data_IF_849143001200
#
_entry.id   IF_849143001200
#
_cell.length_a   1.000
_cell.length_b   1.000
_cell.length_c   1.000
_cell.angle_alpha   90.00
_cell.angle_beta   90.00
_cell.angle_gamma   90.00
#
_symmetry.space_group_name_H-M   'P 1'
#
loop_
_entity.id
_entity.type
_entity.pdbx_description
1 polymer ?
#
# COMPACT_ATOMS: atom_id res chain seq x y z
N UNK A 1 13.98 8.73 -1.41
CA UNK A 1 13.03 7.60 -1.03
C UNK A 1 13.88 6.44 -1.47
N UNK A 2 14.09 5.11 -0.60
CA UNK A 2 15.67 4.78 -0.75
C UNK A 2 14.65 3.58 -1.73
N UNK A 3 15.23 3.07 -2.78
CA UNK A 3 15.41 2.81 -4.55
C UNK A 3 14.14 0.96 -3.44
N UNK A 4 14.55 0.55 -2.81
CA UNK A 4 13.86 -0.67 -2.48
C UNK A 4 13.72 -1.38 -3.04
N UNK A 5 14.67 -1.51 -4.43
CA UNK A 5 14.88 -2.61 -5.38
C UNK A 5 15.35 -3.89 -4.70
N UNK A 6 16.26 -3.17 -3.53
CA UNK A 6 16.91 -4.42 -2.76
C UNK A 6 17.31 -4.77 -1.84
N UNK A 7 17.04 -6.28 -1.16
CA UNK A 7 17.12 -6.18 0.10
C UNK A 7 18.28 -5.87 1.10
N UNK A 8 19.50 -5.46 0.64
CA UNK A 8 20.41 -5.59 1.19
C UNK A 8 20.89 -3.66 1.30
N UNK A 9 21.44 -3.38 2.39
CA UNK A 9 21.61 -1.85 2.90
C UNK A 9 23.21 -1.93 1.60
N UNK A 10 22.75 -0.95 0.79
CA UNK A 10 23.71 -0.39 -0.20
C UNK A 10 25.13 -0.02 0.79
N UNK A 11 26.66 -0.95 0.41
CA UNK A 11 27.47 -0.05 0.85
C UNK A 11 27.78 1.76 0.37
N UNK A 12 28.81 2.26 1.45
CA UNK A 12 28.54 3.36 1.15
C UNK A 12 29.15 3.50 -0.16
N UNK A 13 28.50 4.59 -0.90
CA UNK A 13 29.35 4.56 -2.05
C UNK A 13 28.55 4.49 -3.44
N UNK A 14 28.12 3.07 -3.56
CA UNK A 14 26.65 2.32 -4.46
C UNK A 14 25.44 3.28 -4.68
N UNK A 15 25.94 3.57 -5.53
CA UNK A 15 24.58 4.48 -6.30
C UNK A 15 23.63 3.90 -6.20
N UNK A 16 22.40 3.81 -5.41
CA UNK A 16 21.26 3.36 -5.71
C UNK A 16 20.95 3.71 -7.45
N UNK A 17 20.56 2.31 -8.02
CA UNK A 17 19.56 2.45 -9.15
C UNK A 17 18.51 2.90 -8.53
N UNK A 18 17.61 4.02 -9.43
CA UNK A 18 17.11 4.77 -9.11
C UNK A 18 15.34 4.09 -9.43
N UNK A 19 14.98 2.96 -8.84
CA UNK A 19 13.94 2.39 -9.38
C UNK A 19 12.77 3.58 -8.71
N UNK A 20 12.32 4.26 -9.66
CA UNK A 20 10.94 4.99 -9.35
C UNK A 20 9.80 4.16 -9.27
N UNK A 21 8.93 4.16 -8.41
CA UNK A 21 7.53 3.56 -8.42
C UNK A 21 7.10 4.03 -9.90
N UNK A 22 6.55 2.93 -10.39
CA UNK A 22 5.27 3.03 -11.81
C UNK A 22 4.13 3.45 -11.51
N UNK A 23 3.61 2.51 -9.82
CA UNK A 23 2.66 2.27 -9.86
C UNK A 23 2.31 2.90 -8.62
N UNK A 24 0.96 3.67 -8.17
CA UNK A 24 0.15 3.85 -7.10
C UNK A 24 -1.12 3.83 -7.24
N UNK A 25 -1.91 2.51 -6.48
CA UNK A 25 -3.23 2.20 -6.58
C UNK A 25 -3.25 2.94 -5.17
N UNK A 26 -4.74 2.97 -5.32
CA UNK A 26 -5.70 4.03 -3.87
C UNK A 26 -6.90 3.10 -3.93
N UNK A 27 -7.26 2.77 -2.83
CA UNK A 27 -8.62 1.76 -2.46
C UNK A 27 -9.48 2.47 -1.37
N UNK A 28 -10.66 2.30 -1.60
CA UNK A 28 -11.79 2.79 -0.82
C UNK A 28 -13.24 2.21 -0.48
N UNK A 29 -14.24 2.50 0.40
CA UNK A 29 -15.04 1.95 0.46
C UNK A 29 -14.95 0.46 1.17
N UNK A 30 -14.56 0.59 1.75
CA UNK A 30 -14.07 -0.88 2.65
C UNK A 30 -13.43 -1.60 1.72
N UNK A 31 -12.55 -1.70 1.11
CA UNK A 31 -11.90 -2.51 0.05
C UNK A 31 -11.36 -3.78 1.10
N UNK A 32 -11.70 -4.82 0.17
CA UNK A 32 -10.79 -5.83 0.75
C UNK A 32 -10.52 -6.96 -0.33
N UNK A 33 -9.46 -8.08 -0.48
CA UNK A 33 -9.15 -8.81 -1.55
C UNK A 33 -8.96 -10.22 -1.02
N UNK A 34 -8.38 -11.06 -1.95
CA UNK A 34 -8.20 -12.01 -2.36
C UNK A 34 -7.10 -12.40 -1.73
N UNK A 35 -5.97 -13.71 -0.57
CA UNK A 35 -5.24 -13.13 -0.38
C UNK A 35 -4.10 -14.04 -1.45
N UNK A 36 -3.36 -13.32 -1.90
CA UNK A 36 -2.66 -13.35 -2.78
C UNK A 36 -0.92 -13.03 -2.65
N UNK A 37 -0.01 -13.20 -3.73
CA UNK A 37 1.18 -12.69 -3.61
C UNK A 37 1.41 -11.42 -4.92
N UNK A 38 2.44 -10.49 -4.92
CA UNK A 38 2.13 -9.55 -5.84
C UNK A 38 3.47 -9.82 -6.76
N UNK A 39 2.75 -9.81 -8.52
CA UNK A 39 3.84 -10.40 -9.62
C UNK A 39 4.18 -8.59 -9.61
N UNK A 40 4.86 -8.04 -8.76
CA UNK A 40 5.76 -7.32 -9.33
C UNK A 40 7.56 -7.07 -9.43
N UNK A 41 8.00 -6.09 -9.79
CA UNK A 41 9.56 -6.20 -10.13
C UNK A 41 10.22 -5.98 -8.62
N UNK A 42 9.67 -5.42 -8.04
CA UNK A 42 10.29 -4.91 -6.76
C UNK A 42 10.08 -6.04 -5.83
N UNK A 43 11.29 -6.20 -4.61
CA UNK A 43 11.01 -7.41 -3.42
C UNK A 43 9.91 -7.03 -2.72
N UNK A 44 10.07 -5.43 -2.05
CA UNK A 44 9.12 -4.83 -1.14
C UNK A 44 8.38 -3.78 -1.98
N UNK A 45 7.34 -3.64 -1.09
CA UNK A 45 5.86 -3.13 -1.41
C UNK A 45 5.94 -1.89 0.05
N UNK A 46 5.39 -0.88 -0.55
CA UNK A 46 5.36 0.05 0.33
C UNK A 46 3.83 0.43 0.95
N UNK A 47 3.18 0.75 1.55
CA UNK A 47 1.66 1.42 1.10
C UNK A 47 1.33 2.17 2.69
N UNK A 48 -0.55 3.19 2.40
CA UNK A 48 -0.37 4.11 3.43
C UNK A 48 -1.94 3.39 3.47
N UNK A 49 -1.95 3.59 5.06
CA UNK A 49 -3.69 3.62 5.72
C UNK A 49 -4.22 4.85 6.30
N UNK A 50 -5.05 5.55 5.98
CA UNK A 50 -5.31 6.63 6.83
C UNK A 50 -7.24 6.91 6.63
N UNK A 51 -7.83 7.25 7.16
CA UNK A 51 -9.26 7.35 7.78
C UNK A 51 -9.66 8.96 7.01
N UNK A 52 -10.84 8.70 5.84
CA UNK A 52 -11.05 9.84 5.53
C UNK A 52 -12.50 9.77 5.70
N UNK A 53 -12.90 11.18 5.29
CA UNK A 53 -14.44 11.40 5.36
C UNK A 53 -15.23 11.65 4.43
N UNK A 54 -15.93 12.12 3.85
CA UNK A 54 -16.41 12.60 2.60
C UNK A 54 -17.30 13.79 2.91
N UNK A 55 -17.27 14.79 2.44
CA UNK A 55 -17.62 16.21 2.33
C UNK A 55 -19.00 15.58 1.40
N UNK A 56 -20.05 15.89 1.35
CA UNK A 56 -21.25 15.68 -0.16
C UNK A 56 -21.54 16.87 -0.48
N UNK A 57 -20.87 17.99 0.41
CA UNK A 57 -21.04 19.48 0.21
C UNK A 57 -19.98 19.49 -1.13
N UNK A 58 -19.16 19.46 -0.85
CA UNK A 58 -17.82 19.93 -1.62
C UNK A 58 -17.36 18.98 -2.62
N UNK A 59 -18.07 17.68 -2.36
CA UNK A 59 -17.90 16.37 -3.00
C UNK A 59 -16.59 15.72 -2.82
N UNK A 60 -15.60 16.40 -1.87
CA UNK A 60 -14.75 15.12 -1.59
C UNK A 60 -13.85 15.03 -0.34
N UNK A 61 -13.16 14.01 -0.81
CA UNK A 61 -12.15 13.36 0.81
C UNK A 61 -11.88 14.56 1.52
N UNK A 62 -11.81 14.21 3.07
CA UNK A 62 -11.31 15.11 3.72
C UNK A 62 -10.91 14.42 5.28
N UNK A 63 -9.69 15.13 5.74
CA UNK A 63 -9.07 13.89 6.88
C UNK A 63 -10.01 14.97 8.47
N UNK A 64 -10.48 13.88 8.88
CA UNK A 64 -11.30 14.96 9.78
C UNK A 64 -10.83 14.01 11.68
N UNK A 65 -10.84 14.75 12.21
CA UNK A 65 -10.23 14.52 13.75
C UNK A 65 -11.30 13.42 14.68
N UNK A 66 -12.53 14.01 14.11
CA UNK A 66 -13.33 12.61 14.92
C UNK A 66 -13.53 11.41 14.18
N UNK A 67 -13.09 11.01 13.16
CA UNK A 67 -12.68 10.16 12.41
C UNK A 67 -11.00 9.25 12.43
N UNK A 68 -10.72 8.48 12.92
CA UNK A 68 -9.74 7.14 12.86
C UNK A 68 -10.40 6.16 12.81
N UNK A 69 -9.16 5.09 12.66
CA UNK A 69 -9.06 3.89 12.46
C UNK A 69 -9.75 3.14 13.45
N UNK A 70 -10.06 3.64 14.73
CA UNK A 70 -10.57 2.73 15.54
C UNK A 70 -11.77 2.58 15.52
N UNK A 71 -12.53 3.73 14.67
CA UNK A 71 -13.94 3.74 14.62
C UNK A 71 -14.39 2.79 12.84
N UNK A 72 -13.54 2.11 12.81
CA UNK A 72 -13.72 1.13 11.29
C UNK A 72 -13.36 -0.17 11.88
N UNK A 73 -14.47 -1.07 11.76
CA UNK A 73 -14.40 -2.60 12.16
C UNK A 73 -13.60 -3.47 11.36
N UNK A 74 -12.99 -4.00 11.44
CA UNK A 74 -11.61 -4.89 10.38
C UNK A 74 -11.51 -4.53 9.91
N UNK A 75 -11.04 -5.02 8.68
CA UNK A 75 -9.62 -4.37 7.56
C UNK A 75 -8.47 -4.99 7.97
N UNK A 76 -7.84 -5.62 8.84
CA UNK A 76 -6.78 -5.79 9.03
C UNK A 76 -5.87 -6.41 7.92
N UNK A 77 -4.43 -6.39 7.80
CA UNK A 77 -4.09 -6.32 6.78
C UNK A 77 -2.78 -7.80 7.29
N UNK A 78 -3.25 -8.62 7.07
CA UNK A 78 -2.73 -10.19 7.53
C UNK A 78 -1.75 -10.21 6.52
N UNK A 79 -0.84 -11.05 6.87
CA UNK A 79 0.36 -11.81 5.96
C UNK A 79 0.18 -13.35 6.65
N UNK A 80 -0.60 -13.65 5.91
CA UNK A 80 -1.01 -14.95 6.22
C UNK A 80 -0.16 -16.31 6.31
N UNK A 81 0.49 -16.36 6.02
CA UNK A 81 1.97 -17.40 6.07
C UNK A 81 2.15 -17.52 7.57
N UNK A 82 2.83 -15.89 8.25
CA UNK A 82 3.11 -15.82 9.17
C UNK A 82 2.21 -15.73 10.51
N UNK A 83 0.99 -16.10 10.51
CA UNK A 83 -0.60 -15.76 11.02
C UNK A 83 -0.65 -14.31 11.81
N UNK A 84 0.38 -13.45 11.02
CA UNK A 84 0.37 -12.32 11.64
C UNK A 84 -0.26 -10.88 11.31
N UNK A 85 -1.52 -10.06 11.98
CA UNK A 85 -2.09 -9.51 11.31
C UNK A 85 -1.85 -7.63 12.11
N UNK A 86 -1.64 -6.74 11.06
CA UNK A 86 -2.08 -5.04 11.33
C UNK A 86 -3.35 -4.92 11.87
N UNK A 87 -3.25 -4.67 13.01
CA UNK A 87 -4.67 -4.15 13.98
C UNK A 87 -4.55 -2.83 13.59
N UNK A 88 -5.62 -2.08 12.84
CA UNK A 88 -5.52 -1.14 12.34
C UNK A 88 -6.30 -0.12 13.85
N UNK A 89 -7.30 -1.15 14.63
CA UNK A 89 -8.14 -0.39 15.32
C UNK A 89 -7.53 0.18 16.26
N UNK A 90 -6.12 -0.22 16.89
CA UNK A 90 -5.31 0.52 17.80
C UNK A 90 -4.28 1.04 17.76
N UNK A 91 -4.39 1.59 16.38
CA UNK A 91 -3.20 2.90 15.69
C UNK A 91 -4.10 4.08 15.39
N UNK A 92 -3.37 5.13 15.21
CA UNK A 92 -3.67 6.59 15.11
C UNK A 92 -3.32 6.78 13.82
N UNK A 93 -3.72 7.96 13.10
CA UNK A 93 -3.08 9.00 11.74
C UNK A 93 -3.05 8.03 10.68
N UNK A 94 -1.67 8.32 10.38
CA UNK A 94 -1.07 7.60 8.93
C UNK A 94 -0.56 6.30 9.55
N UNK A 95 -0.82 5.25 8.79
CA UNK A 95 -0.23 3.69 9.06
C UNK A 95 0.69 3.34 7.91
N UNK A 96 2.17 3.31 8.33
CA UNK A 96 2.85 2.85 7.01
C UNK A 96 3.24 1.77 6.79
N UNK A 97 2.99 0.43 5.97
CA UNK A 97 3.60 -0.55 5.98
C UNK A 97 4.60 -0.79 4.94
N UNK A 98 5.60 -1.48 5.23
CA UNK A 98 6.33 -2.50 3.76
C UNK A 98 6.32 -4.32 4.72
N UNK A 99 6.50 -4.92 2.67
CA UNK A 99 5.64 -6.00 3.36
C UNK A 99 6.88 -6.42 1.88
N UNK A 100 7.23 -7.95 2.11
CA UNK A 100 7.64 -8.57 0.96
C UNK A 100 6.30 -8.78 -0.05
N UNK A 101 5.98 -8.09 -0.78
CA UNK A 101 4.58 -8.38 -1.58
C UNK A 101 4.60 -9.84 -2.31
N UNK A 102 6.21 -9.98 -2.93
CA UNK A 102 6.50 -10.83 -3.98
C UNK A 102 6.59 -12.53 -3.55
N UNK A 103 6.53 -12.29 -1.67
CA UNK A 103 7.41 -13.45 -0.95
C UNK A 103 6.23 -13.98 -0.12
N UNK A 104 5.55 -12.90 0.93
CA UNK A 104 5.01 -13.43 1.76
C UNK A 104 3.13 -13.17 1.22
N UNK A 105 2.84 -14.40 1.59
CA UNK A 105 1.25 -14.11 1.02
C UNK A 105 0.22 -12.76 1.81
N UNK A 106 -0.04 -11.69 1.57
CA UNK A 106 -0.73 -11.17 2.48
C UNK A 106 -2.57 -10.75 1.59
N UNK A 107 -3.41 -9.92 2.41
CA UNK A 107 -4.58 -9.81 2.60
C UNK A 107 -5.04 -8.91 3.23
N UNK A 108 -5.95 -7.55 2.65
CA UNK A 108 -6.47 -6.32 3.13
C UNK A 108 -8.01 -7.56 3.75
N UNK A 109 -8.06 -8.00 5.52
CA UNK A 109 -9.28 -7.66 5.11
C UNK A 109 -10.86 -7.08 4.92
N UNK A 110 -12.10 -7.75 5.40
CA UNK A 110 -13.03 -7.13 4.57
C UNK A 110 -13.41 -6.28 6.39
N UNK A 111 -13.90 -4.87 6.23
CA UNK A 111 -14.16 -3.75 6.86
C UNK A 111 -15.25 -3.73 6.87
N UNK A 112 -15.67 -2.35 7.45
CA UNK A 112 -16.81 -1.74 8.19
C UNK A 112 -16.65 -0.51 8.40
N UNK A 113 -16.82 1.05 7.67
CA UNK A 113 -16.33 1.61 8.41
C UNK A 113 -17.85 2.67 8.45
N UNK A 114 -17.69 3.85 9.61
CA UNK A 114 -18.65 4.37 9.87
C UNK A 114 -19.49 5.11 8.58
N UNK A 115 -21.01 5.75 8.68
CA UNK A 115 -21.22 6.60 7.54
C UNK A 115 -20.48 7.34 7.36
N UNK A 116 -19.94 7.65 6.04
CA UNK A 116 -19.48 9.15 5.17
C UNK A 116 -17.54 8.96 5.61
N UNK A 117 -17.46 7.65 6.18
CA UNK A 117 -15.89 7.41 6.73
C UNK A 117 -15.29 6.18 5.62
N UNK A 118 -14.19 6.45 5.56
CA UNK A 118 -14.26 5.12 4.80
C UNK A 118 -12.24 4.79 5.22
N UNK A 119 -11.82 3.56 5.10
CA UNK A 119 -10.09 3.49 5.71
C UNK A 119 -9.58 3.10 4.21
N UNK A 120 -9.19 4.42 3.52
CA UNK A 120 -7.56 4.77 2.43
C UNK A 120 -6.87 3.20 2.60
N UNK A 121 -6.29 2.69 1.24
CA UNK A 121 -5.49 2.00 1.26
C UNK A 121 -4.93 2.01 0.35
N UNK A 122 -3.38 1.93 0.47
CA UNK A 122 -2.32 2.25 -0.53
C UNK A 122 -1.16 1.20 -1.13
N UNK A 123 -1.12 1.16 -2.29
CA UNK A 123 -0.27 0.13 -2.85
C UNK A 123 1.34 0.97 -3.68
N UNK A 124 2.46 1.15 -3.68
CA UNK A 124 3.31 1.70 -4.20
C UNK A 124 4.37 0.82 -4.56
N UNK A 125 4.44 0.60 -5.54
CA UNK A 125 5.02 -0.65 -6.75
C UNK A 125 5.56 -0.20 -8.00
N UNK A 126 6.60 -1.41 -8.38
CA UNK A 126 7.00 -1.52 -9.41
C UNK A 126 6.56 -2.74 -10.35
N UNK A 127 5.94 -2.32 -11.10
CA UNK A 127 5.02 -3.38 -11.59
C UNK A 127 6.22 -3.79 -12.98
N UNK A 128 6.03 -5.53 -13.19
CA UNK A 128 7.04 -5.51 -14.25
C UNK A 128 6.17 -5.67 -15.93
N UNK A 129 4.87 -4.93 -15.77
CA UNK A 129 4.47 -4.53 -17.12
C UNK A 129 5.21 -3.02 -17.43
N UNK A 130 5.84 -1.91 -16.57
CA UNK A 130 6.01 -0.96 -16.30
C UNK A 130 7.41 -1.00 -16.57
N UNK A 131 7.94 -1.84 -16.19
CA UNK A 131 9.32 -2.38 -16.61
C UNK A 131 9.61 -2.87 -18.04
N UNK A 132 8.93 -3.98 -18.24
CA UNK A 132 8.60 -4.26 -19.74
C UNK A 132 9.10 -2.57 -20.76
N UNK A 133 8.36 -2.03 -20.83
CA UNK A 133 7.70 -0.84 -21.10
C UNK A 133 8.85 -0.56 -21.60
N UNK A 134 9.17 -0.08 -20.01
CA UNK A 134 10.60 0.96 -20.28
C UNK A 134 12.06 0.32 -21.00
N UNK A 135 11.91 -0.70 -20.87
CA UNK A 135 12.71 -1.52 -21.62
C UNK A 135 12.82 -1.98 -23.34
N UNK A 136 11.66 -1.64 -23.99
CA UNK A 136 11.16 -1.47 -24.72
C UNK A 136 11.73 -0.19 -25.96
N UNK A 137 10.97 0.75 -25.01
CA UNK A 137 11.87 2.76 -25.28
C UNK A 137 13.25 2.46 -26.01
N UNK A 138 13.59 2.38 -24.71
CA UNK A 138 15.53 2.05 -24.62
C UNK A 138 16.26 1.19 -25.65
N UNK A 139 15.24 0.06 -26.37
CA UNK A 139 15.78 -0.95 -27.37
C UNK A 139 15.36 0.15 -28.96
N UNK A 140 14.43 0.91 -29.03
CA UNK A 140 14.05 1.62 -29.88
C UNK A 140 14.80 3.49 -30.44
N UNK A 141 15.86 3.41 -29.20
CA UNK A 141 16.51 4.49 -30.28
C UNK A 141 17.81 3.96 -30.23
#
# INVERSE_FOLDING_TARGET
IPSFADLELWAAGEEATSPFANSLTITNKDFSNYVHRDRDAIDIAYGWWWVGFRDNKRQRWELNDDYDHDQVKGGEFLLAEYGVAVDFSRMKGLVEIFWRGKKDYHVTLASVSPRKATRFGTSVQITQSGLRGMKALEQSD
#
